data_IF_176791117029
#
_entry.id   IF_176791117029
#
_cell.length_a   1.000
_cell.length_b   1.000
_cell.length_c   1.000
_cell.angle_alpha   90.00
_cell.angle_beta   90.00
_cell.angle_gamma   90.00
#
_symmetry.space_group_name_H-M   'P 1'
#
loop_
_entity.id
_entity.type
_entity.pdbx_description
1 polymer ?
#
# COMPACT_ATOMS: atom_id res chain seq x y z
N UNK A 1 17.71 10.99 7.20
CA UNK A 1 16.63 11.27 7.84
C UNK A 1 15.86 11.24 9.03
N UNK A 2 15.44 10.81 10.40
CA UNK A 2 14.48 10.37 10.79
C UNK A 2 12.96 11.28 10.68
N UNK A 3 11.76 10.65 9.39
CA UNK A 3 10.75 11.42 9.44
C UNK A 3 9.80 11.39 10.93
N UNK A 4 9.71 12.67 11.34
CA UNK A 4 8.47 12.37 12.59
C UNK A 4 7.05 12.33 12.40
N UNK A 5 6.34 10.76 12.19
CA UNK A 5 5.32 10.40 12.19
C UNK A 5 4.55 11.51 13.59
N UNK A 6 3.59 11.31 13.81
CA UNK A 6 2.44 11.79 14.25
C UNK A 6 1.26 11.55 14.00
N UNK A 7 1.18 10.55 15.04
CA UNK A 7 -0.60 9.78 14.85
C UNK A 7 -1.45 10.75 15.27
N UNK A 8 -3.02 11.04 15.03
CA UNK A 8 -4.04 11.66 15.34
C UNK A 8 -5.20 10.52 15.07
N UNK A 9 -5.91 10.40 16.23
CA UNK A 9 -7.17 9.72 16.15
C UNK A 9 -8.20 10.88 16.80
N UNK A 10 -8.45 11.79 16.49
CA UNK A 10 -9.20 12.98 16.80
C UNK A 10 -8.90 13.80 15.77
N UNK A 11 -10.45 14.34 15.10
CA UNK A 11 -9.80 15.49 13.94
C UNK A 11 -9.74 16.49 14.29
N UNK A 12 -10.22 17.08 15.32
CA UNK A 12 -9.69 18.29 16.00
C UNK A 12 -7.99 18.84 15.64
N UNK A 13 -7.11 17.97 16.29
CA UNK A 13 -6.06 17.83 16.49
C UNK A 13 -5.65 17.18 15.36
N UNK A 14 -5.61 17.20 14.73
CA UNK A 14 -5.65 16.05 12.97
C UNK A 14 -5.36 17.32 12.41
N UNK A 15 -6.45 17.73 12.38
CA UNK A 15 -7.03 19.40 11.07
C UNK A 15 -6.01 20.52 11.64
N UNK A 16 -5.65 20.81 12.83
CA UNK A 16 -5.24 21.67 13.48
C UNK A 16 -3.71 21.58 13.41
N UNK A 17 -2.96 20.63 12.82
CA UNK A 17 -1.80 19.83 12.53
C UNK A 17 -0.94 20.64 11.49
N UNK A 18 0.32 21.09 11.44
CA UNK A 18 1.28 21.58 10.84
C UNK A 18 2.56 20.21 9.77
N UNK A 19 2.15 20.51 8.53
CA UNK A 19 3.27 20.08 8.11
C UNK A 19 1.82 18.80 7.04
N UNK A 20 2.34 18.17 6.19
CA UNK A 20 1.80 17.07 5.32
C UNK A 20 0.90 16.12 5.85
N UNK A 21 -0.40 16.58 6.21
CA UNK A 21 -1.49 15.36 6.76
C UNK A 21 -1.96 14.58 5.57
N UNK A 22 -1.76 13.33 5.88
CA UNK A 22 -2.05 12.27 5.17
C UNK A 22 -3.80 11.71 6.18
N UNK A 23 -4.42 11.39 5.70
CA UNK A 23 -6.18 10.99 5.73
C UNK A 23 -5.83 9.08 5.10
N UNK A 24 -5.74 7.84 6.44
CA UNK A 24 -6.30 7.18 6.26
C UNK A 24 -7.48 6.53 6.82
N UNK A 25 -8.20 7.13 6.54
CA UNK A 25 -9.59 6.74 6.81
C UNK A 25 -10.90 6.19 5.81
N UNK A 26 -11.95 6.33 5.87
CA UNK A 26 -13.32 5.94 4.90
C UNK A 26 -13.53 7.16 4.48
N UNK A 27 -13.85 8.31 5.24
CA UNK A 27 -14.28 9.49 5.22
C UNK A 27 -13.05 10.74 4.54
N UNK A 28 -12.87 11.41 3.30
CA UNK A 28 -12.44 12.79 2.88
C UNK A 28 -12.26 13.47 4.14
N UNK A 29 -10.86 14.17 4.23
CA UNK A 29 -10.84 14.92 5.28
C UNK A 29 -9.89 16.22 4.58
N UNK A 30 -10.76 17.80 4.34
CA UNK A 30 -9.98 19.18 4.14
C UNK A 30 -8.23 19.40 4.16
N UNK A 31 -8.18 19.57 2.98
CA UNK A 31 -6.49 20.04 3.81
C UNK A 31 -5.78 18.78 3.84
N UNK A 32 -6.11 17.82 3.36
CA UNK A 32 -4.99 16.12 3.41
C UNK A 32 -5.15 15.87 2.41
N UNK A 33 -4.16 14.56 2.38
CA UNK A 33 -4.44 13.52 1.15
C UNK A 33 -5.05 12.94 1.29
N UNK A 34 -5.55 12.19 0.71
CA UNK A 34 -6.97 11.23 1.14
C UNK A 34 -6.32 9.73 0.65
N UNK A 35 -5.64 8.59 1.82
CA UNK A 35 -6.13 7.46 1.19
C UNK A 35 -7.07 6.64 1.97
N UNK A 36 -7.81 6.00 0.68
CA UNK A 36 -9.60 5.36 1.24
C UNK A 36 -8.61 4.17 1.45
N UNK A 37 -9.11 3.23 3.07
CA UNK A 37 -8.81 2.35 2.93
C UNK A 37 -9.49 1.36 2.36
N UNK A 38 -8.75 0.16 1.67
CA UNK A 38 -9.92 -0.99 1.43
C UNK A 38 -10.28 -2.14 2.10
N UNK A 39 -9.86 -2.16 3.12
CA UNK A 39 -10.40 -2.92 4.70
C UNK A 39 -9.50 -3.85 5.41
N UNK A 40 -8.80 -4.46 4.49
CA UNK A 40 -7.66 -5.83 4.55
C UNK A 40 -6.47 -5.71 6.03
N UNK A 41 -6.35 -4.51 6.27
CA UNK A 41 -5.89 -3.99 7.67
C UNK A 41 -6.85 -3.74 8.61
N UNK A 42 -7.84 -4.37 8.74
CA UNK A 42 -9.12 -3.94 9.44
C UNK A 42 -9.34 -6.06 10.21
N UNK A 43 -8.76 -6.74 9.33
CA UNK A 43 -9.37 -7.95 9.45
C UNK A 43 -8.65 -8.42 10.87
N UNK A 44 -9.27 -9.38 11.39
CA UNK A 44 -8.48 -10.10 12.47
C UNK A 44 -8.01 -11.62 12.46
N UNK A 45 -8.48 -12.30 11.08
CA UNK A 45 -8.62 -13.67 10.50
C UNK A 45 -7.69 -13.48 9.16
N UNK A 46 -7.29 -14.50 8.98
CA UNK A 46 -6.64 -14.76 7.80
C UNK A 46 -7.48 -15.31 6.66
N UNK A 47 -8.37 -14.49 5.49
CA UNK A 47 -9.28 -14.90 4.54
C UNK A 47 -8.80 -14.85 3.00
N UNK A 48 -8.62 -15.60 2.31
CA UNK A 48 -8.66 -15.55 1.21
C UNK A 48 -9.05 -14.05 0.57
N UNK A 49 -8.21 -13.12 -0.08
CA UNK A 49 -8.19 -12.29 -0.54
C UNK A 49 -8.45 -12.07 -2.45
N UNK A 50 -10.28 -11.93 -2.58
CA UNK A 50 -9.85 -11.76 -4.00
C UNK A 50 -9.73 -10.24 -4.53
N UNK A 51 -8.66 -10.12 -5.19
CA UNK A 51 -7.99 -8.94 -6.14
C UNK A 51 -8.16 -9.05 -7.43
N UNK A 52 -8.37 -7.96 -8.16
CA UNK A 52 -8.40 -7.22 -9.52
C UNK A 52 -6.64 -6.77 -9.19
N UNK A 53 -6.37 -7.11 -10.04
CA UNK A 53 -5.08 -6.39 -10.40
C UNK A 53 -5.28 -5.36 -12.12
N UNK A 54 -5.01 -4.25 -12.17
CA UNK A 54 -4.93 -3.00 -12.88
C UNK A 54 -3.62 -2.48 -13.11
N UNK A 55 -3.68 -1.18 -13.72
CA UNK A 55 -2.31 -0.20 -13.80
C UNK A 55 -2.46 1.06 -13.40
N UNK A 56 -1.62 1.64 -12.62
CA UNK A 56 -1.92 2.79 -12.42
C UNK A 56 -0.70 4.28 -13.17
N UNK A 57 -0.84 4.30 -14.14
CA UNK A 57 0.13 5.09 -14.68
C UNK A 57 1.46 3.62 -15.06
N UNK A 58 1.19 2.73 -15.72
CA UNK A 58 1.73 1.50 -15.83
C UNK A 58 2.20 0.82 -14.80
N UNK A 59 2.31 1.06 -13.39
CA UNK A 59 2.17 0.27 -12.36
C UNK A 59 0.72 -0.73 -12.25
N UNK A 60 1.81 -1.90 -11.85
CA UNK A 60 0.40 -2.60 -11.42
C UNK A 60 0.04 -1.96 -9.69
N UNK A 61 -1.38 -2.06 -9.92
CA UNK A 61 -1.93 -2.19 -8.79
C UNK A 61 -3.22 -2.65 -8.58
N UNK A 62 -3.45 -3.14 -6.65
CA UNK A 62 -4.42 -3.41 -6.58
C UNK A 62 -5.12 -3.25 -4.82
N UNK A 63 -5.73 -3.97 -4.53
CA UNK A 63 -6.42 -3.03 -3.57
C UNK A 63 -7.16 -1.74 -4.04
N UNK A 64 -7.97 -2.08 -5.02
CA UNK A 64 -8.25 -1.05 -5.70
C UNK A 64 -9.76 0.11 -5.03
N UNK A 65 -9.53 1.17 -5.48
CA UNK A 65 -10.42 2.43 -4.49
C UNK A 65 -11.38 3.59 -5.49
N UNK A 66 -12.28 3.49 -5.15
CA UNK A 66 -13.39 4.41 -6.01
C UNK A 66 -13.07 5.91 -5.58
N UNK A 67 -12.46 6.17 -4.31
CA UNK A 67 -12.52 7.21 -3.24
C UNK A 67 -10.61 7.40 -2.90
N UNK A 68 -10.39 8.10 -2.96
CA UNK A 68 -9.14 9.15 -2.08
C UNK A 68 -8.40 9.58 -3.30
N UNK A 69 -7.59 9.88 -3.27
CA UNK A 69 -6.40 10.79 -4.29
C UNK A 69 -5.40 9.59 -4.71
N UNK A 70 -5.64 8.31 -4.51
CA UNK A 70 -5.09 7.24 -5.09
C UNK A 70 -6.19 6.35 -6.08
N UNK A 71 -6.04 5.82 -6.61
CA UNK A 71 -6.68 5.16 -7.38
C UNK A 71 -6.92 3.32 -6.85
N UNK A 72 -6.16 3.17 -5.85
CA UNK A 72 -6.35 1.94 -4.79
C UNK A 72 -5.26 2.42 -3.41
N UNK A 73 -5.79 1.02 -2.20
CA UNK A 73 -5.20 1.63 -1.32
C UNK A 73 -3.64 1.16 -1.20
N UNK A 74 -3.00 1.89 -1.31
CA UNK A 74 -1.11 1.26 -1.36
C UNK A 74 -0.55 0.75 0.06
N UNK A 75 -1.45 1.19 1.31
CA UNK A 75 -1.05 0.59 2.82
C UNK A 75 -1.24 -1.05 2.96
N UNK A 76 -2.59 -1.56 2.40
CA UNK A 76 -3.49 -2.54 2.38
C UNK A 76 -2.37 -3.29 1.24
N UNK A 77 -2.19 -2.82 0.21
CA UNK A 77 -1.72 -3.55 -0.76
C UNK A 77 0.37 -3.80 -0.70
N UNK A 78 0.88 -2.48 0.12
CA UNK A 78 2.20 -2.99 0.46
C UNK A 78 2.18 -4.03 1.72
N UNK A 79 1.17 -3.96 2.46
CA UNK A 79 1.41 -5.03 3.96
C UNK A 79 1.01 -6.54 2.87
N UNK A 80 0.27 -6.75 1.63
CA UNK A 80 -0.08 -7.63 1.47
C UNK A 80 0.78 -8.51 0.86
N UNK A 81 1.84 -7.69 0.26
CA UNK A 81 2.93 -8.36 -0.41
C UNK A 81 3.86 -8.34 0.47
N UNK A 82 4.26 -7.44 1.41
CA UNK A 82 5.27 -7.43 2.08
C UNK A 82 5.21 -8.55 3.36
N UNK A 83 4.31 -8.54 4.20
CA UNK A 83 3.75 -9.76 4.53
C UNK A 83 3.72 -11.17 4.22
N UNK A 84 3.83 -11.51 2.69
CA UNK A 84 3.51 -12.28 1.59
C UNK A 84 2.35 -13.35 2.75
N UNK A 85 1.71 -12.48 2.74
CA UNK A 85 -0.08 -12.50 3.28
C UNK A 85 -0.56 -13.90 2.77
N UNK A 86 -0.19 -14.59 1.33
CA UNK A 86 -0.98 -15.34 1.00
C UNK A 86 -0.12 -16.53 1.59
N UNK A 87 1.25 -17.05 1.95
CA UNK A 87 1.93 -18.44 2.63
C UNK A 87 1.37 -18.31 3.69
N UNK A 88 0.53 -17.56 4.48
CA UNK A 88 -0.25 -17.67 5.90
C UNK A 88 -1.37 -18.51 5.73
N UNK A 89 -1.83 -18.89 4.32
CA UNK A 89 -3.16 -19.37 3.67
C UNK A 89 -2.98 -20.98 3.60
N UNK A 90 -4.14 -21.90 3.46
CA UNK A 90 -3.92 -23.26 3.28
C UNK A 90 -3.00 -23.40 1.73
N UNK A 91 -1.92 -23.94 1.70
CA UNK A 91 -1.63 -23.99 0.06
C UNK A 91 -1.04 -25.58 -0.01
N UNK A 92 -1.02 -25.85 -0.87
CA UNK A 92 0.38 -26.59 -1.44
C UNK A 92 1.27 -26.62 -1.53
N UNK A 93 2.46 -27.00 -0.72
CA UNK A 93 3.56 -26.77 -0.68
C UNK A 93 4.42 -27.60 -2.06
N UNK A 94 5.44 -26.91 -2.13
CA UNK A 94 6.44 -27.40 -3.23
C UNK A 94 7.27 -28.75 -2.57
N UNK A 95 8.02 -29.53 -3.24
CA UNK A 95 8.92 -30.09 -2.76
C UNK A 95 9.81 -29.96 -1.74
N UNK A 96 9.89 -28.79 -1.22
CA UNK A 96 10.53 -28.27 0.07
C UNK A 96 9.46 -27.96 1.15
N UNK A 97 8.20 -28.19 0.76
CA UNK A 97 7.32 -27.96 2.15
C UNK A 97 6.72 -26.15 2.05
N UNK A 98 7.40 -25.49 0.95
CA UNK A 98 7.32 -24.11 0.90
C UNK A 98 6.07 -23.30 0.03
N UNK A 99 5.42 -22.21 0.05
CA UNK A 99 4.85 -21.71 -1.04
C UNK A 99 5.27 -21.79 -2.18
N UNK A 100 4.61 -22.43 -3.46
CA UNK A 100 5.17 -22.15 -4.59
C UNK A 100 5.31 -20.49 -5.11
N UNK A 101 6.46 -19.90 -5.54
CA UNK A 101 6.27 -18.31 -5.84
C UNK A 101 5.69 -18.42 -7.17
N UNK A 102 5.07 -19.35 -8.00
CA UNK A 102 4.25 -19.56 -9.14
C UNK A 102 2.91 -19.37 -8.95
N UNK A 103 2.44 -19.90 -7.71
CA UNK A 103 1.01 -19.37 -7.22
C UNK A 103 1.07 -18.44 -6.93
N UNK A 104 1.77 -17.61 -6.32
CA UNK A 104 1.92 -15.67 -5.88
C UNK A 104 1.35 -15.18 -6.78
N UNK A 105 0.31 -14.14 -6.04
CA UNK A 105 -0.45 -12.96 -6.97
C UNK A 105 0.44 -12.11 -7.81
N UNK A 106 1.72 -11.82 -7.57
CA UNK A 106 2.65 -10.80 -7.99
C UNK A 106 2.90 -11.63 -9.59
N UNK A 107 3.59 -13.38 -9.30
CA UNK A 107 3.81 -14.35 -10.46
C UNK A 107 2.73 -14.50 -11.45
N UNK A 108 1.49 -14.34 -10.88
CA UNK A 108 0.24 -14.59 -11.64
C UNK A 108 -0.14 -13.59 -12.47
N UNK A 109 -0.02 -12.31 -11.74
CA UNK A 109 0.17 -11.02 -12.39
C UNK A 109 1.27 -10.20 -13.23
N UNK A 110 2.93 -11.13 -13.29
CA UNK A 110 3.62 -11.01 -14.00
C UNK A 110 4.88 -9.93 -13.49
N UNK A 111 4.60 -9.57 -12.26
CA UNK A 111 5.39 -8.17 -11.28
C UNK A 111 6.43 -8.82 -10.52
N UNK A 112 6.48 -10.34 -9.98
CA UNK A 112 7.31 -10.96 -8.81
C UNK A 112 8.53 -10.20 -8.81
N UNK A 113 9.08 -10.05 -10.32
CA UNK A 113 10.81 -9.53 -10.23
C UNK A 113 10.60 -7.91 -9.81
N UNK A 114 9.47 -7.02 -9.79
CA UNK A 114 9.65 -5.42 -9.73
C UNK A 114 9.18 -5.15 -7.93
N UNK A 115 10.31 -4.30 -7.86
CA UNK A 115 10.37 -3.63 -6.38
C UNK A 115 9.14 -3.13 -6.39
N UNK A 116 8.01 -3.33 -6.33
CA UNK A 116 6.81 -2.63 -6.68
C UNK A 116 6.09 -1.51 -5.67
N UNK A 117 6.62 -2.07 -4.24
CA UNK A 117 6.20 -1.33 -3.40
C UNK A 117 7.05 0.09 -3.22
N UNK A 118 8.22 -0.35 -3.79
CA UNK A 118 9.20 1.08 -4.03
C UNK A 118 8.98 1.82 -5.29
N UNK A 119 8.69 1.35 -6.08
CA UNK A 119 7.92 2.15 -7.10
C UNK A 119 6.50 3.03 -7.23
N UNK A 120 5.91 2.46 -6.12
CA UNK A 120 4.87 3.17 -5.59
C UNK A 120 5.10 4.13 -4.72
N UNK A 121 6.22 3.90 -3.95
CA UNK A 121 6.39 5.12 -2.98
C UNK A 121 7.00 6.10 -3.36
N UNK A 122 7.88 5.86 -4.66
CA UNK A 122 8.94 6.42 -5.24
C UNK A 122 7.49 7.96 -6.09
N UNK A 123 6.26 7.25 -6.53
CA UNK A 123 5.45 7.63 -7.61
C UNK A 123 4.82 8.72 -6.50
N UNK A 124 3.94 8.28 -5.65
CA UNK A 124 3.60 8.57 -4.24
C UNK A 124 4.40 9.85 -3.65
N UNK A 125 5.59 9.79 -3.54
CA UNK A 125 6.19 11.21 -2.96
C UNK A 125 6.81 12.10 -4.17
N UNK A 126 6.66 11.67 -5.34
CA UNK A 126 7.02 12.80 -6.52
C UNK A 126 5.19 13.38 -6.38
N UNK A 127 3.96 12.51 -6.18
CA UNK A 127 2.63 13.07 -6.53
C UNK A 127 2.80 14.33 -5.18
N UNK A 128 2.90 13.60 -4.08
CA UNK A 128 2.66 14.93 -2.94
C UNK A 128 3.97 15.98 -2.56
N UNK A 129 5.06 15.64 -2.54
CA UNK A 129 6.49 16.09 -2.10
C UNK A 129 6.63 16.75 -3.07
N UNK A 130 6.65 16.29 -4.28
CA UNK A 130 7.22 17.20 -5.21
C UNK A 130 7.87 16.30 -6.60
N UNK A 131 8.39 16.28 -7.96
CA UNK A 131 9.03 15.89 -8.60
C UNK A 131 10.34 15.70 -8.47
N UNK A 132 11.03 16.60 -7.64
CA UNK A 132 12.35 15.87 -7.10
C UNK A 132 12.48 15.22 -6.07
N UNK A 133 11.38 14.76 -5.27
CA UNK A 133 11.40 13.35 -4.38
C UNK A 133 12.29 12.42 -4.64
N UNK A 134 13.23 11.89 -4.17
CA UNK A 134 13.67 10.92 -4.63
C UNK A 134 13.91 9.72 -3.08
N UNK A 135 14.12 8.59 -3.36
CA UNK A 135 13.88 7.38 -2.70
C UNK A 135 15.10 7.61 -1.79
N UNK A 136 16.13 7.52 -2.54
CA UNK A 136 18.15 7.29 -1.60
C UNK A 136 18.26 8.14 -0.81
N UNK A 137 17.27 9.04 -0.72
CA UNK A 137 17.53 10.54 0.24
C UNK A 137 17.06 10.14 1.23
N UNK A 138 16.12 8.99 1.53
CA UNK A 138 16.14 8.55 2.80
C UNK A 138 15.93 7.42 3.43
N UNK A 139 17.18 6.44 2.29
CA UNK A 139 17.70 5.12 2.99
C UNK A 139 19.12 5.12 3.26
N UNK A 140 19.94 6.08 4.34
CA UNK A 140 20.98 6.14 4.60
C UNK A 140 21.08 6.12 5.99
#
# INVERSE_FOLDING_TARGET
MRVKVIHYSDLEAFSSAEGIKINYSPTPIEDSVHISPQGLLWEKELVDQEFYCTTWEELPIFCQRSMGDLPFDPLAAAFFLASRYEEYLPFIADQHGRFPASESFASHHGFLERPLINEWALKIGKLWIGAQFELKQYYT
#
